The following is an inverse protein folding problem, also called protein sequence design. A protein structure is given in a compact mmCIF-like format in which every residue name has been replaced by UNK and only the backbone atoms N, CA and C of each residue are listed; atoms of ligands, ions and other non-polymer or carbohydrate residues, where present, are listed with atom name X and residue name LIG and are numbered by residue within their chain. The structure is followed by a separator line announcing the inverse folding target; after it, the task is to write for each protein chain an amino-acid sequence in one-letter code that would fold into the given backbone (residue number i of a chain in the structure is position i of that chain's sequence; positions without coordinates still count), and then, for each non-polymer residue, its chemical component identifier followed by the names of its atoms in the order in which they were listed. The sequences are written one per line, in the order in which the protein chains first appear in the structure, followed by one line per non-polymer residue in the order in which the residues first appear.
data_IF_545420469679
#
_entry.id   IF_545420469679
#
_cell.length_a   1.000
_cell.length_b   1.000
_cell.length_c   1.000
_cell.angle_alpha   90.00
_cell.angle_beta   90.00
_cell.angle_gamma   90.00
#
_symmetry.space_group_name_H-M   'P 1'
#
loop_
_entity.id
_entity.type
_entity.pdbx_description
1 polymer ?
#
# COMPACT_ATOMS: atom_id res chain seq x y z
N UNK A 1 -10.72 4.76 21.10
CA UNK A 1 -9.68 4.65 19.88
C UNK A 1 -8.84 5.67 19.24
N UNK A 2 -7.65 5.61 19.06
CA UNK A 2 -6.64 6.82 19.58
C UNK A 2 -6.46 6.76 17.53
N UNK A 3 -6.47 7.90 17.28
CA UNK A 3 -6.00 8.15 15.55
C UNK A 3 -4.95 8.76 16.00
N UNK A 4 -3.82 7.95 15.13
CA UNK A 4 -2.63 8.93 15.22
C UNK A 4 -2.15 8.73 14.00
N UNK A 5 -1.34 10.28 13.66
CA UNK A 5 -0.56 10.36 12.33
C UNK A 5 0.28 9.40 12.12
N UNK A 6 0.05 8.90 10.63
CA UNK A 6 1.30 7.77 11.13
C UNK A 6 2.10 8.22 9.88
N UNK A 7 1.89 9.36 8.80
CA UNK A 7 2.96 9.65 7.65
C UNK A 7 4.33 10.31 8.14
N UNK A 8 4.63 10.83 9.42
CA UNK A 8 5.92 10.99 10.24
C UNK A 8 6.65 9.57 10.41
N UNK A 9 6.09 8.73 10.52
CA UNK A 9 6.91 7.00 10.94
C UNK A 9 7.32 6.43 9.76
N UNK A 10 8.20 6.22 9.32
CA UNK A 10 8.85 5.48 8.50
C UNK A 10 8.27 3.95 8.40
N UNK A 11 7.84 3.71 7.59
CA UNK A 11 7.54 1.89 7.68
C UNK A 11 8.93 0.81 6.84
N UNK A 12 8.79 -0.04 8.40
CA UNK A 12 10.20 -0.77 7.72
C UNK A 12 9.71 -1.91 6.51
N UNK A 13 8.34 -1.79 6.17
CA UNK A 13 8.24 -2.72 5.27
C UNK A 13 7.92 -2.27 3.78
N UNK A 14 8.18 -2.93 2.73
CA UNK A 14 7.68 -2.97 1.08
C UNK A 14 6.11 -3.29 0.70
N UNK A 15 5.95 -3.06 0.10
CA UNK A 15 4.48 -3.02 -0.79
C UNK A 15 4.20 -3.15 -1.80
N UNK A 16 3.53 -3.54 -3.07
CA UNK A 16 3.08 -2.76 -4.42
C UNK A 16 2.22 -2.03 -4.54
N UNK A 17 1.89 -1.40 -3.47
CA UNK A 17 1.22 -0.44 -2.77
C UNK A 17 2.20 0.52 -3.28
N UNK A 18 3.53 0.91 -3.32
CA UNK A 18 3.98 2.16 -3.71
C UNK A 18 4.32 2.17 -4.83
N UNK A 19 3.82 1.11 -5.87
CA UNK A 19 3.89 1.28 -7.51
C UNK A 19 2.77 1.41 -8.09
N UNK A 20 1.55 1.53 -7.12
CA UNK A 20 0.07 1.83 -7.55
C UNK A 20 0.33 3.66 -7.41
N UNK A 21 0.86 4.21 -6.63
CA UNK A 21 1.19 5.87 -5.95
C UNK A 21 1.51 6.29 -6.66
N UNK A 22 2.38 5.39 -7.69
CA UNK A 22 3.01 6.47 -8.33
C UNK A 22 2.54 7.19 -9.77
N UNK A 23 1.37 6.49 -9.99
CA UNK A 23 0.04 6.51 -11.07
C UNK A 23 -1.17 7.23 -10.35
N UNK A 24 -1.23 6.73 -9.14
CA UNK A 24 -2.79 7.36 -8.54
C UNK A 24 -2.62 7.85 -7.40
N UNK A 25 -3.97 8.12 -6.73
CA UNK A 25 -4.02 8.49 -5.04
C UNK A 25 -3.93 7.19 -4.79
N UNK A 26 -3.73 7.16 -3.38
CA UNK A 26 -4.38 5.46 -2.73
C UNK A 26 -4.01 5.60 -1.38
N UNK A 27 -5.22 5.53 -0.28
CA UNK A 27 -5.46 5.48 1.17
C UNK A 27 -4.67 4.45 1.59
N UNK A 28 -4.36 4.25 2.42
CA UNK A 28 -3.89 3.41 3.29
C UNK A 28 -4.16 3.99 4.99
N UNK A 29 -4.09 2.56 5.91
CA UNK A 29 -4.51 2.56 6.92
C UNK A 29 -3.71 1.82 7.65
N UNK A 30 -3.73 2.38 9.16
CA UNK A 30 -3.23 0.77 9.64
C UNK A 30 -4.15 0.77 11.17
N UNK A 31 -4.65 -0.66 11.70
CA UNK A 31 -5.48 -0.83 12.94
C UNK A 31 -4.77 -1.80 13.45
N UNK A 32 -5.23 -1.55 15.01
CA UNK A 32 -4.42 -2.39 15.61
C UNK A 32 -5.27 -3.94 15.48
N UNK A 33 -5.05 -4.78 16.91
CA UNK A 33 -5.40 -6.02 17.11
C UNK A 33 -4.75 -6.96 16.99
N UNK A 34 -3.67 -6.72 16.40
CA UNK A 34 -2.52 -8.19 16.45
C UNK A 34 -1.58 -7.52 17.41
N UNK A 35 -0.73 -9.19 17.49
CA UNK A 35 -0.03 -8.69 19.01
C UNK A 35 1.44 -9.73 18.12
N UNK A 36 2.53 -9.85 18.58
CA UNK A 36 4.07 -10.59 18.11
C UNK A 36 4.92 -9.62 17.78
N UNK A 37 6.32 -10.58 17.54
CA UNK A 37 7.61 -9.84 17.18
C UNK A 37 7.75 -9.05 15.74
N UNK A 38 6.67 -9.60 14.66
CA UNK A 38 6.66 -8.95 14.03
C UNK A 38 5.57 -9.52 12.41
N UNK A 39 5.05 -8.92 11.58
CA UNK A 39 4.28 -9.65 10.21
C UNK A 39 4.42 -11.34 9.57
N UNK A 40 5.83 -11.03 9.98
CA UNK A 40 6.18 -12.88 9.61
C UNK A 40 6.45 -13.79 10.52
N UNK A 41 6.25 -13.49 12.08
CA UNK A 41 6.74 -13.82 12.84
C UNK A 41 6.19 -15.02 13.13
N UNK A 42 6.27 -16.40 13.86
CA UNK A 42 5.40 -17.97 14.18
C UNK A 42 4.59 -17.38 15.56
N UNK A 43 4.93 -16.34 16.36
CA UNK A 43 3.84 -15.63 17.42
C UNK A 43 3.17 -14.63 16.92
N UNK A 44 2.81 -13.99 15.34
CA UNK A 44 1.82 -13.02 15.03
C UNK A 44 0.62 -13.89 15.81
N UNK A 45 -0.30 -13.16 16.15
CA UNK A 45 -1.95 -13.59 16.13
C UNK A 45 -2.62 -12.05 16.62
N UNK A 46 -4.24 -12.57 16.39
CA UNK A 46 -5.29 -11.56 16.54
C UNK A 46 -5.54 -11.56 17.58
N UNK A 47 -4.98 -10.29 18.95
CA UNK A 47 -5.84 -10.52 20.37
C UNK A 47 -6.62 -10.07 20.26
N UNK A 48 -7.12 -9.31 19.69
CA UNK A 48 -8.61 -8.04 19.60
C UNK A 48 -9.40 -8.07 17.95
N UNK A 49 -10.42 -9.28 17.70
CA UNK A 49 -10.85 -9.54 16.98
C UNK A 49 -11.80 -8.23 16.57
N UNK A 50 -12.83 -7.66 17.11
CA UNK A 50 -13.40 -6.49 16.79
C UNK A 50 -12.21 -5.54 16.08
N UNK A 51 -11.60 -5.24 17.02
CA UNK A 51 -10.43 -3.72 16.40
C UNK A 51 -9.88 -4.20 14.74
N UNK A 52 -9.38 -5.69 14.71
CA UNK A 52 -8.33 -6.40 14.09
C UNK A 52 -9.74 -6.46 12.24
N UNK A 53 -10.78 -6.79 12.64
CA UNK A 53 -11.79 -7.35 11.68
C UNK A 53 -13.03 -6.33 11.28
N UNK A 54 -13.22 -6.30 12.77
CA UNK A 54 -14.71 -5.41 12.42
C UNK A 54 -14.26 -3.88 12.34
N UNK A 55 -13.76 -3.09 13.28
CA UNK A 55 -13.24 -1.92 12.97
C UNK A 55 -12.53 -1.52 11.38
N UNK A 56 -11.62 -2.66 11.11
CA UNK A 56 -11.28 -2.16 9.97
C UNK A 56 -12.09 -2.18 8.50
N UNK A 57 -12.97 -3.47 8.42
CA UNK A 57 -14.58 -3.20 7.60
C UNK A 57 -14.82 -1.87 7.69
N UNK A 58 -15.23 -1.85 8.88
CA UNK A 58 -16.22 -0.55 8.66
C UNK A 58 -14.96 0.91 8.51
N UNK A 59 -13.99 0.65 8.68
CA UNK A 59 -12.93 1.92 8.03
C UNK A 59 -13.54 2.20 6.37
N UNK A 60 -13.18 0.84 5.86
CA UNK A 60 -12.96 0.49 4.01
C UNK A 60 -14.93 0.93 4.16
N UNK A 61 -15.06 0.33 4.46
CA UNK A 61 -17.25 0.76 3.61
C UNK A 61 -17.50 2.09 4.68
N UNK A 62 -16.91 2.93 5.30
CA UNK A 62 -17.57 4.37 5.90
C UNK A 62 -16.18 5.33 4.72
N UNK A 63 -15.12 4.71 4.79
CA UNK A 63 -14.09 5.58 3.29
C UNK A 63 -14.48 5.50 2.16
N UNK A 64 -14.99 4.14 1.37
CA UNK A 64 -15.97 3.69 -0.39
C UNK A 64 -17.11 4.80 0.18
N UNK A 65 -18.02 5.00 0.92
CA UNK A 65 -19.26 5.42 0.83
C UNK A 65 -18.94 7.13 0.84
N UNK A 66 -18.01 7.44 1.77
CA UNK A 66 -17.78 9.10 1.24
C UNK A 66 -17.20 9.11 0.35
N UNK A 67 -16.38 8.50 -0.39
CA UNK A 67 -15.90 8.80 -1.58
C UNK A 67 -17.20 8.87 -2.64
N UNK A 68 -18.03 8.14 -2.50
CA UNK A 68 -18.59 7.69 -3.79
C UNK A 68 -20.10 7.57 -3.62
N UNK A 69 -20.57 8.75 -2.34
CA UNK A 69 -21.91 9.32 -2.25
C UNK A 69 -21.76 10.70 -3.09
N UNK A 70 -23.03 11.08 -3.53
CA UNK A 70 -23.37 12.73 -4.17
C UNK A 70 -22.73 12.67 -5.43
N UNK A 71 -22.71 11.29 -6.69
CA UNK A 71 -22.25 11.46 -7.90
C UNK A 71 -20.48 11.09 -7.74
N UNK A 72 -20.04 10.54 -6.37
CA UNK A 72 -18.59 10.58 -6.43
C UNK A 72 -17.59 11.72 -6.11
N UNK A 73 -18.15 12.68 -5.87
CA UNK A 73 -17.50 14.33 -5.87
C UNK A 73 -16.44 14.12 -5.44
N UNK A 74 -16.41 13.78 -4.18
CA UNK A 74 -15.14 13.38 -3.38
C UNK A 74 -14.00 12.60 -4.14
N UNK A 75 -14.01 11.68 -4.67
CA UNK A 75 -13.54 10.93 -5.48
C UNK A 75 -12.84 11.79 -6.72
N UNK A 76 -13.49 11.82 -6.98
CA UNK A 76 -12.77 12.73 -8.42
C UNK A 76 -12.12 14.02 -8.22
N UNK A 77 -12.55 14.70 -7.36
CA UNK A 77 -11.31 15.83 -6.68
C UNK A 77 -10.23 15.31 -6.24
N UNK A 78 -9.97 13.76 -5.70
CA UNK A 78 -8.65 13.30 -5.21
C UNK A 78 -8.49 12.90 -6.54
N UNK A 79 -8.59 12.59 -7.53
CA UNK A 79 -7.75 11.74 -8.81
C UNK A 79 -7.53 13.68 -9.46
N UNK A 80 -8.37 14.38 -9.53
CA UNK A 80 -7.88 15.52 -10.74
C UNK A 80 -6.97 16.57 -9.70
N UNK A 81 -6.95 16.74 -8.18
CA UNK A 81 -5.60 16.85 -7.56
C UNK A 81 -4.58 16.13 -7.43
N UNK A 82 -4.43 14.82 -7.60
CA UNK A 82 -3.58 13.93 -7.63
C UNK A 82 -2.17 14.02 -8.37
N UNK A 83 -0.81 14.45 -8.50
CA UNK A 83 -0.03 14.40 -9.13
C UNK A 83 0.53 13.67 -9.24
N UNK A 84 0.88 12.48 -10.03
CA UNK A 84 1.41 11.00 -10.07
C UNK A 84 2.85 11.67 -10.62
N UNK A 85 4.01 10.76 -9.81
CA UNK A 85 5.34 11.12 -9.91
C UNK A 85 5.88 10.60 -11.63
N UNK A 86 4.79 9.84 -12.16
CA UNK A 86 4.73 9.56 -13.81
C UNK A 86 3.82 9.52 -14.16
N UNK A 87 3.82 9.89 -15.35
CA UNK A 87 2.72 9.68 -16.51
C UNK A 87 2.96 7.63 -16.30
N UNK A 88 1.87 7.00 -17.02
CA UNK A 88 1.60 5.49 -17.09
C UNK A 88 3.23 5.19 -18.04
N UNK A 89 3.35 5.35 -19.26
CA UNK A 89 4.24 4.98 -20.25
C UNK A 89 5.73 5.85 -19.34
N UNK A 90 6.23 6.40 -18.61
CA UNK A 90 7.45 6.67 -17.84
C UNK A 90 7.60 5.48 -16.91
N UNK A 91 6.12 5.20 -16.09
CA UNK A 91 6.60 4.11 -14.97
C UNK A 91 6.59 2.76 -15.88
N UNK A 92 6.38 2.72 -16.82
CA UNK A 92 6.21 1.12 -17.94
C UNK A 92 7.74 1.26 -18.41
N UNK A 93 8.60 2.16 -18.82
CA UNK A 93 9.67 2.63 -18.94
C UNK A 93 10.62 2.26 -17.84
N UNK A 94 10.34 3.27 -16.69
CA UNK A 94 11.00 2.77 -15.75
C UNK A 94 11.32 1.46 -14.84
N UNK A 95 9.92 0.44 -15.05
CA UNK A 95 10.12 -0.60 -14.38
C UNK A 95 10.93 -1.42 -15.83
N UNK A 96 10.86 -1.41 -17.00
CA UNK A 96 11.49 -1.86 -18.34
C UNK A 96 12.45 -1.84 -17.58
N UNK A 97 13.59 -1.09 -17.57
CA UNK A 97 14.66 -0.32 -17.45
C UNK A 97 15.50 -0.94 -15.86
N UNK A 98 14.49 -1.35 -15.03
CA UNK A 98 14.92 -1.99 -14.12
C UNK A 98 15.04 -3.29 -14.18
N UNK A 99 14.03 -4.01 -15.10
CA UNK A 99 14.44 -5.18 -15.21
C UNK A 99 15.64 -5.86 -16.38
N UNK A 100 16.06 -4.82 -17.56
CA UNK A 100 16.72 -4.97 -18.46
C UNK A 100 18.30 -4.98 -17.43
N UNK A 101 18.17 -4.31 -16.05
CA UNK A 101 19.69 -4.57 -15.32
C UNK A 101 20.13 -5.60 -14.71
N UNK A 102 18.69 -6.20 -14.09
CA UNK A 102 18.96 -7.60 -13.42
C UNK A 102 18.86 -8.84 -14.33
N UNK A 103 18.77 -8.95 -15.87
CA UNK A 103 18.86 -9.87 -16.63
C UNK A 103 20.56 -9.85 -17.00
N UNK A 104 21.16 -8.40 -16.90
CA UNK A 104 22.86 -8.93 -17.28
C UNK A 104 23.61 -9.77 -15.90
N UNK A 105 23.36 -10.69 -15.61
CA UNK A 105 24.49 -11.69 -14.93
C UNK A 105 23.43 -12.80 -14.22
N UNK A 106 23.15 -13.71 -15.08
CA UNK A 106 22.57 -15.30 -14.51
C UNK A 106 23.89 -15.13 -13.98
N UNK A 107 24.48 -15.92 -12.72
CA UNK A 107 25.26 -16.42 -12.12
C UNK A 107 25.48 -17.86 -12.95
N UNK A 108 26.76 -17.71 -13.55
CA UNK A 108 26.81 -19.20 -14.34
C UNK A 108 27.89 -20.32 -13.28
N UNK A 109 26.70 -20.91 -12.66
CA UNK A 109 27.04 -22.20 -11.79
C UNK A 109 27.77 -23.18 -12.82
N UNK A 110 29.24 -22.74 -12.34
CA UNK A 110 30.26 -23.67 -12.92
C UNK A 110 30.04 -25.27 -12.67
N UNK A 111 29.34 -26.25 -13.15
CA UNK A 111 29.71 -27.42 -12.57
C UNK A 111 31.38 -28.17 -12.46
N UNK A 112 31.63 -28.26 -11.44
CA UNK A 112 32.45 -29.42 -11.22
C UNK A 112 32.47 -31.10 -11.11
#
# INVERSE_FOLDING_TARGET
MNVVDATSTPSGGSTDVGDVQHLQPVFTFNTGGAVGSGLHSVDFDVNDEELAYIVTAKIFALTAYRLLKGGALAAKKLVDDYKPIFTKQEYIDFMESMISKKTGGAPVFEEE
#
